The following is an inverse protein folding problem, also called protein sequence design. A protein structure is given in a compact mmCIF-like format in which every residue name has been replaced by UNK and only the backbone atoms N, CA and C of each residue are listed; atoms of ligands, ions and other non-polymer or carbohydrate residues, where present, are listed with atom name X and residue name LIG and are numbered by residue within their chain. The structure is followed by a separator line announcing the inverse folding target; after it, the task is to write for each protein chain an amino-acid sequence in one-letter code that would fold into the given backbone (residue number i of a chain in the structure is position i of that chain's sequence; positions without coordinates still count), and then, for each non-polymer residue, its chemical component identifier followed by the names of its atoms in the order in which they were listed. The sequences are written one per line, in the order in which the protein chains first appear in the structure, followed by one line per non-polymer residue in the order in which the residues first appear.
data_IF_280203749726
#
_entry.id   IF_280203749726
#
_cell.length_a   1.000
_cell.length_b   1.000
_cell.length_c   1.000
_cell.angle_alpha   90.00
_cell.angle_beta   90.00
_cell.angle_gamma   90.00
#
_symmetry.space_group_name_H-M   'P 1'
#
loop_
_entity.id
_entity.type
_entity.pdbx_description
1 polymer ?
#
# COMPACT_ATOMS: atom_id res chain seq x y z
N UNK A 1 -12.68 -3.48 -2.06
CA UNK A 1 -11.47 -3.92 -2.33
C UNK A 1 -10.82 -3.21 -1.76
N UNK A 2 -9.63 -3.53 -0.72
CA UNK A 2 -8.42 -3.13 -0.25
C UNK A 2 -7.21 -3.60 -1.15
N UNK A 3 -6.73 -1.95 -1.27
CA UNK A 3 -4.79 -2.71 -2.12
C UNK A 3 -3.83 -1.77 -0.98
N UNK A 4 -2.88 -2.65 -0.29
CA UNK A 4 -2.08 -2.39 0.43
C UNK A 4 -0.81 -1.75 -0.91
N UNK A 5 -0.28 -1.04 -0.09
CA UNK A 5 1.13 -0.16 -0.98
C UNK A 5 0.18 -0.03 -2.44
N UNK A 6 -1.12 0.40 -2.48
CA UNK A 6 -2.13 0.80 -3.35
C UNK A 6 -1.52 2.62 -4.22
N UNK A 7 -0.29 3.04 -3.39
CA UNK A 7 0.33 4.26 -3.90
C UNK A 7 1.78 3.73 -4.95
N UNK A 8 2.01 2.71 -4.56
CA UNK A 8 3.33 1.97 -5.33
C UNK A 8 3.05 2.04 -6.86
N UNK A 9 3.74 1.45 -8.17
CA UNK A 9 3.41 1.18 -9.26
C UNK A 9 2.51 0.27 -9.49
N UNK A 10 2.79 -0.98 -9.10
CA UNK A 10 1.87 -1.57 -9.16
C UNK A 10 0.30 -1.70 -8.67
N UNK A 11 0.38 -1.51 -7.57
CA UNK A 11 -0.81 -0.69 -6.88
C UNK A 11 -2.11 0.25 -7.32
N UNK A 12 -1.09 1.55 -8.26
CA UNK A 12 -2.38 2.37 -8.34
C UNK A 12 -2.93 2.29 -9.83
N UNK A 13 -2.10 1.26 -10.67
CA UNK A 13 -2.29 0.84 -11.56
C UNK A 13 -3.59 -0.46 -11.81
N UNK A 14 -4.23 -1.52 -10.62
CA UNK A 14 -4.74 -1.94 -10.09
C UNK A 14 -6.05 -1.21 -9.40
N UNK A 15 -5.61 -0.13 -8.89
CA UNK A 15 -6.83 0.68 -7.96
C UNK A 15 -7.49 1.20 -9.37
N UNK A 16 -7.10 1.51 -10.55
CA UNK A 16 -7.77 2.66 -11.71
C UNK A 16 -8.35 1.63 -12.53
N UNK A 17 -7.94 0.20 -12.99
CA UNK A 17 -8.47 -0.54 -13.04
C UNK A 17 -9.35 -1.16 -12.40
N UNK A 18 -9.95 -1.56 -10.73
CA UNK A 18 -10.81 -1.73 -10.31
C UNK A 18 -11.70 -0.39 -9.83
N UNK A 19 -11.27 0.55 -10.75
CA UNK A 19 -12.37 1.65 -10.33
C UNK A 19 -13.04 1.55 -11.99
N UNK A 20 -12.53 1.40 -12.62
CA UNK A 20 -12.95 0.97 -14.02
C UNK A 20 -13.94 -0.15 -14.30
N UNK A 21 -13.52 -1.30 -13.91
CA UNK A 21 -14.70 -2.38 -13.74
C UNK A 21 -15.77 -2.07 -12.39
N UNK A 22 -15.47 -1.05 -11.76
CA UNK A 22 -16.83 -0.77 -11.08
C UNK A 22 -16.35 -0.83 -9.36
N UNK A 23 -15.57 -1.43 -8.74
CA UNK A 23 -15.90 -1.48 -7.84
C UNK A 23 -15.07 -0.22 -6.88
N UNK A 24 -15.45 -0.70 -5.65
CA UNK A 24 -14.98 0.20 -4.04
C UNK A 24 -13.44 -0.18 -3.88
N UNK A 25 -12.98 1.04 -4.14
CA UNK A 25 -11.33 0.62 -3.94
C UNK A 25 -11.11 1.65 -2.89
N UNK A 26 -10.37 1.07 -2.06
CA UNK A 26 -9.63 1.82 -0.25
C UNK A 26 -7.92 1.32 -0.82
N UNK A 27 -6.95 2.03 -0.62
CA UNK A 27 -5.43 1.90 -0.64
C UNK A 27 -4.70 2.19 1.05
N UNK A 28 -3.89 1.10 1.47
CA UNK A 28 -3.54 1.56 2.61
C UNK A 28 -1.55 2.00 1.68
N UNK A 29 -1.18 2.63 2.33
CA UNK A 29 0.09 2.82 1.99
C UNK A 29 0.65 3.96 2.75
N UNK A 30 2.12 3.67 3.20
CA UNK A 30 3.24 4.44 4.16
C UNK A 30 3.03 5.52 3.54
N UNK A 31 3.56 5.88 2.20
CA UNK A 31 4.25 6.69 1.23
C UNK A 31 5.41 6.68 2.16
N UNK A 32 6.35 5.57 1.39
CA UNK A 32 7.65 5.12 2.08
C UNK A 32 8.73 6.41 1.22
N UNK A 33 9.52 7.29 2.06
CA UNK A 33 10.12 8.34 1.36
C UNK A 33 11.08 7.80 0.26
N UNK A 34 12.10 6.96 0.29
CA UNK A 34 12.31 6.13 -0.62
C UNK A 34 11.49 5.91 -2.15
N UNK A 35 10.19 5.49 -1.95
CA UNK A 35 9.57 5.90 -2.84
C UNK A 35 8.86 6.66 -3.50
N UNK A 36 8.04 7.61 -2.58
CA UNK A 36 7.58 8.41 -2.48
C UNK A 36 8.16 10.40 -2.54
N UNK A 37 9.17 10.37 -2.04
CA UNK A 37 10.12 11.30 -1.23
C UNK A 37 9.81 11.83 0.24
N UNK A 38 10.51 12.75 0.65
CA UNK A 38 10.59 12.71 2.38
C UNK A 38 9.36 13.64 2.61
N UNK A 39 8.75 14.35 1.43
CA UNK A 39 8.05 15.33 1.85
C UNK A 39 6.67 14.77 1.06
N UNK A 40 6.59 13.24 0.68
CA UNK A 40 5.19 12.65 0.03
C UNK A 40 3.71 12.92 0.41
N UNK A 41 2.91 13.48 -0.07
CA UNK A 41 1.50 13.03 -0.03
C UNK A 41 0.93 12.47 -0.62
N UNK A 42 -0.57 12.38 -0.27
CA UNK A 42 -1.68 11.59 -1.41
C UNK A 42 -0.82 11.53 -2.90
N UNK A 43 -0.97 10.72 -3.88
CA UNK A 43 -0.23 10.94 -4.84
C UNK A 43 -1.15 11.39 -6.31
N UNK A 44 -0.58 12.66 -6.76
CA UNK A 44 -1.76 13.18 -7.75
C UNK A 44 -2.30 12.12 -8.80
N UNK A 45 -2.06 10.78 -8.68
CA UNK A 45 -2.18 10.36 -9.78
C UNK A 45 -3.01 9.15 -9.57
N UNK A 46 -3.20 8.94 -8.12
CA UNK A 46 -4.37 8.11 -7.15
C UNK A 46 -5.11 8.86 -7.70
N UNK A 47 -6.46 8.43 -8.19
CA UNK A 47 -8.34 8.82 -8.72
C UNK A 47 -8.74 9.01 -7.54
N UNK A 48 -9.32 10.28 -7.56
CA UNK A 48 -9.85 10.88 -6.01
C UNK A 48 -10.47 10.27 -5.27
N UNK A 49 -11.82 8.93 -6.33
CA UNK A 49 -12.44 7.93 -5.91
C UNK A 49 -12.02 6.95 -5.06
N UNK A 50 -10.52 6.94 -4.71
CA UNK A 50 -9.75 5.97 -4.13
C UNK A 50 -10.06 6.31 -2.73
N UNK A 51 -10.66 5.80 -1.61
CA UNK A 51 -10.59 6.03 0.04
C UNK A 51 -8.96 5.68 -0.27
N UNK A 52 -8.22 6.93 0.31
CA UNK A 52 -6.95 7.15 1.09
C UNK A 52 -6.74 6.71 2.06
N UNK A 53 -6.11 5.34 2.97
CA UNK A 53 -5.78 5.52 4.00
C UNK A 53 -3.69 5.31 3.99
N UNK A 54 -3.36 7.06 5.12
CA UNK A 54 -2.13 6.74 5.19
C UNK A 54 -1.75 5.63 6.44
N UNK A 55 -0.66 4.74 6.47
CA UNK A 55 -0.87 3.68 7.42
C UNK A 55 0.34 2.74 6.80
N UNK A 56 0.84 2.11 7.95
CA UNK A 56 1.64 1.07 7.68
C UNK A 56 0.95 -0.29 7.91
N UNK A 57 1.32 -1.42 6.91
CA UNK A 57 0.86 -2.82 7.46
C UNK A 57 1.89 -3.47 8.34
N UNK A 58 2.70 -3.12 9.15
CA UNK A 58 3.25 -3.33 10.66
C UNK A 58 1.84 -2.74 11.78
N UNK A 59 0.99 -1.73 11.24
CA UNK A 59 0.36 -1.51 12.60
C UNK A 59 -1.20 -2.24 12.24
N UNK A 60 -1.16 -2.61 13.62
CA UNK A 60 -2.38 -3.46 13.66
C UNK A 60 -3.35 -2.67 13.38
N UNK A 61 -3.26 -1.58 13.96
CA UNK A 61 -4.39 -0.80 14.20
C UNK A 61 -4.55 0.11 12.88
N UNK A 62 -3.92 0.28 12.10
CA UNK A 62 -4.11 0.68 10.47
C UNK A 62 -4.65 -0.37 9.88
N UNK A 63 -4.02 -2.01 9.96
CA UNK A 63 -5.16 -2.95 9.22
C UNK A 63 -6.38 -3.14 9.27
N UNK A 64 -6.87 -2.97 11.06
CA UNK A 64 -8.40 -3.47 11.54
C UNK A 64 -8.76 -2.52 10.39
N UNK A 65 -8.68 -0.79 10.68
CA UNK A 65 -9.46 0.21 10.20
C UNK A 65 -9.98 -0.27 8.98
N UNK A 66 -8.27 -0.23 8.25
CA UNK A 66 -8.55 -0.57 6.75
C UNK A 66 -9.28 -1.59 6.03
N UNK A 67 -8.98 -3.01 6.92
CA UNK A 67 -9.92 -4.23 6.70
C UNK A 67 -11.41 -4.04 7.01
N UNK A 68 -12.04 -2.81 7.18
CA UNK A 68 -13.55 -2.51 7.92
C UNK A 68 -14.49 -2.51 6.24
N UNK A 69 -15.43 -3.68 6.54
CA UNK A 69 -16.28 -3.81 4.98
C UNK A 69 -15.54 -4.18 4.10
N UNK A 70 -14.47 -4.43 3.68
CA UNK A 70 -13.72 -4.85 2.51
C UNK A 70 -13.98 -6.67 2.59
N UNK A 71 -14.34 -6.81 1.36
CA UNK A 71 -14.59 -8.51 1.26
C UNK A 71 -13.41 -8.95 0.28
N UNK A 72 -12.51 -8.20 -0.31
CA UNK A 72 -11.01 -8.56 -0.75
C UNK A 72 -10.21 -7.62 -0.78
N UNK A 73 -8.63 -8.42 -0.71
CA UNK A 73 -7.74 -7.72 0.02
C UNK A 73 -6.36 -7.90 -1.93
N UNK A 74 -5.83 -7.13 -2.42
CA UNK A 74 -4.13 -7.32 -3.04
C UNK A 74 -3.62 -6.66 -1.92
N UNK A 75 -2.49 -8.04 -1.75
CA UNK A 75 -1.27 -7.22 -1.00
C UNK A 75 -0.53 -7.09 -1.37
N UNK A 76 0.11 -5.82 -2.12
CA UNK A 76 1.57 -5.24 -2.61
C UNK A 76 2.37 -4.40 -1.99
N UNK A 77 2.36 -4.33 -0.38
CA UNK A 77 3.06 -3.46 0.31
C UNK A 77 4.00 -4.77 0.66
N UNK A 78 5.50 -3.84 0.42
CA UNK A 78 6.50 -4.77 -0.01
C UNK A 78 7.45 -3.50 -0.18
N UNK A 79 8.85 -4.05 0.96
CA UNK A 79 9.81 -3.54 0.72
C UNK A 79 10.46 -4.05 -0.51
N UNK A 80 11.17 -3.25 -1.40
CA UNK A 80 11.68 -4.14 -2.74
C UNK A 80 13.23 -3.39 -2.65
N UNK A 81 13.61 -4.41 -3.99
CA UNK A 81 15.49 -4.19 -3.86
C UNK A 81 16.23 -5.40 -3.53
N UNK A 82 16.92 -6.19 -3.95
CA UNK A 82 17.79 -7.41 -4.14
C UNK A 82 18.43 -6.92 -3.32
N UNK A 83 19.49 -5.53 -3.07
CA UNK A 83 20.17 -5.65 -2.04
C UNK A 83 19.72 -4.87 -0.78
N UNK A 84 18.87 -4.54 -1.12
CA UNK A 84 17.86 -3.85 0.63
C UNK A 84 17.94 -5.55 1.54
N UNK A 85 17.72 -6.39 0.88
CA UNK A 85 17.13 -7.69 1.76
C UNK A 85 18.33 -8.44 2.44
N UNK A 86 19.48 -7.59 1.62
CA UNK A 86 20.79 -8.11 2.27
C UNK A 86 21.34 -7.46 3.61
N UNK A 87 21.19 -5.85 3.27
CA UNK A 87 21.88 -4.81 3.99
C UNK A 87 20.74 -4.05 4.82
N UNK A 88 19.67 -4.45 4.50
CA UNK A 88 18.20 -3.57 5.59
C UNK A 88 17.86 -4.96 6.06
N UNK A 89 18.28 -6.00 6.39
CA UNK A 89 17.31 -7.70 6.30
C UNK A 89 16.31 -7.52 7.58
N UNK A 90 16.27 -6.48 8.95
CA UNK A 90 15.55 -6.43 9.52
C UNK A 90 14.36 -5.58 9.07
N UNK A 91 14.43 -4.99 8.49
CA UNK A 91 13.29 -3.60 7.68
C UNK A 91 12.32 -4.19 6.59
N UNK A 92 13.38 -5.40 6.16
CA UNK A 92 12.57 -6.01 4.73
C UNK A 92 11.77 -6.70 5.34
N UNK A 93 12.27 -7.74 6.14
CA UNK A 93 11.24 -9.07 7.05
C UNK A 93 10.29 -7.99 7.74
N UNK A 94 10.12 -7.36 8.12
CA UNK A 94 9.65 -6.62 9.07
C UNK A 94 8.57 -6.26 7.91
N UNK A 95 8.45 -5.25 6.94
CA UNK A 95 7.63 -5.27 6.23
C UNK A 95 6.95 -6.26 5.38
N UNK A 96 7.96 -7.31 4.82
CA UNK A 96 7.54 -7.83 3.65
C UNK A 96 7.07 -9.64 4.90
N UNK A 97 7.15 -10.04 5.75
CA UNK A 97 6.34 -11.17 6.29
C UNK A 97 5.74 -10.50 7.41
N UNK A 98 5.87 -10.00 8.31
CA UNK A 98 5.56 -9.70 9.06
C UNK A 98 4.34 -8.43 9.22
N UNK A 99 4.19 -8.07 8.09
CA UNK A 99 3.47 -7.22 7.42
C UNK A 99 2.47 -7.53 6.97
N UNK A 100 2.34 -8.71 6.71
CA UNK A 100 1.60 -9.68 5.93
C UNK A 100 0.79 -10.88 6.84
#
# INVERSE_FOLDING_TARGET
VLITGGAGFVGSHVADELLDAGYSVRVLDNLAPQVHGTRARRPSYLAREVEFIRGDVRDREAISRALEGIDSIFHFAAAVGVGQSMYEIANYTDNNSQGT
#
